data_IF_552814725154
#
_entry.id   IF_552814725154
#
_cell.length_a   1.000
_cell.length_b   1.000
_cell.length_c   1.000
_cell.angle_alpha   90.00
_cell.angle_beta   90.00
_cell.angle_gamma   90.00
#
_symmetry.space_group_name_H-M   'P 1'
#
loop_
_entity.id
_entity.type
_entity.pdbx_description
1 polymer ?
#
# COMPACT_ATOMS: atom_id res chain seq x y z
N UNK A 1 -3.68 -11.10 -2.72
CA UNK A 1 -5.07 -10.84 -2.91
C UNK A 1 -6.03 -12.16 -2.52
N UNK A 2 -5.77 -13.10 -3.60
CA UNK A 2 -6.43 -14.14 -2.94
C UNK A 2 -7.00 -14.59 -1.44
N UNK A 3 -6.25 -14.27 -0.67
CA UNK A 3 -6.10 -14.50 0.74
C UNK A 3 -6.55 -13.56 1.61
N UNK A 4 -6.62 -12.29 1.14
CA UNK A 4 -7.44 -11.51 1.80
C UNK A 4 -9.11 -11.30 1.20
N UNK A 5 -9.09 -11.76 0.39
CA UNK A 5 -10.73 -11.97 -0.51
C UNK A 5 -11.15 -13.00 0.49
N UNK A 6 -10.52 -14.17 0.92
CA UNK A 6 -11.01 -15.09 2.07
C UNK A 6 -10.97 -14.86 3.07
N UNK A 7 -10.08 -13.79 3.83
CA UNK A 7 -10.07 -13.39 4.96
C UNK A 7 -11.60 -12.57 5.20
N UNK A 8 -11.91 -11.67 4.02
CA UNK A 8 -13.25 -11.15 4.22
C UNK A 8 -14.46 -11.91 3.84
N UNK A 9 -14.80 -12.97 3.41
CA UNK A 9 -15.48 -13.77 3.23
C UNK A 9 -15.26 -14.85 4.97
N UNK A 10 -15.00 -14.71 5.64
CA UNK A 10 -14.40 -15.61 6.67
C UNK A 10 -15.04 -14.61 7.67
N UNK A 11 -14.82 -13.23 7.56
CA UNK A 11 -15.02 -12.16 8.54
C UNK A 11 -16.50 -11.95 8.35
N UNK A 12 -17.58 -11.89 7.06
CA UNK A 12 -18.52 -11.60 6.76
C UNK A 12 -19.76 -10.92 7.86
N UNK A 13 -19.80 -12.02 8.93
CA UNK A 13 -20.69 -12.04 10.04
C UNK A 13 -20.37 -11.24 10.85
N UNK A 14 -18.99 -10.05 10.83
CA UNK A 14 -18.52 -9.11 11.46
C UNK A 14 -18.94 -7.95 10.51
N UNK A 15 -19.46 -8.26 9.41
CA UNK A 15 -19.48 -6.66 8.21
C UNK A 15 -21.12 -7.01 8.55
N UNK A 16 -22.25 -7.19 9.26
CA UNK A 16 -23.60 -7.15 9.19
C UNK A 16 -23.98 -5.62 9.08
N UNK A 17 -25.56 -5.68 8.59
CA UNK A 17 -25.89 -4.07 8.50
C UNK A 17 -26.09 -3.19 9.33
N UNK A 18 -26.25 -3.81 10.53
CA UNK A 18 -26.46 -3.27 12.08
C UNK A 18 -25.27 -2.47 12.28
N UNK A 19 -23.94 -2.82 11.65
CA UNK A 19 -22.74 -1.62 12.02
C UNK A 19 -22.97 -0.63 10.79
N UNK A 20 -22.00 0.67 11.60
CA UNK A 20 -22.28 1.90 10.89
C UNK A 20 -21.11 1.44 9.87
N UNK A 21 -21.14 2.20 8.91
CA UNK A 21 -20.33 2.22 8.09
C UNK A 21 -19.13 2.15 8.15
N UNK A 22 -18.47 3.91 8.91
CA UNK A 22 -17.23 3.88 9.35
C UNK A 22 -16.89 2.50 10.44
N UNK A 23 -17.84 1.51 11.17
CA UNK A 23 -17.14 0.80 12.01
C UNK A 23 -17.03 -0.22 10.77
N UNK A 24 -17.51 -0.68 9.90
CA UNK A 24 -16.84 -1.57 8.42
C UNK A 24 -15.71 -1.41 8.06
N UNK A 25 -15.59 0.01 7.77
CA UNK A 25 -14.23 0.33 7.01
C UNK A 25 -13.30 -0.21 7.75
N UNK A 26 -13.40 0.81 9.07
CA UNK A 26 -12.06 0.29 10.30
C UNK A 26 -11.93 -1.76 10.34
N UNK A 27 -13.02 -2.30 10.19
CA UNK A 27 -12.65 -3.73 10.66
C UNK A 27 -12.28 -4.68 9.36
N UNK A 28 -12.45 -3.65 8.16
CA UNK A 28 -11.97 -4.02 6.57
C UNK A 28 -10.75 -3.20 6.46
N UNK A 29 -9.97 -2.54 7.00
CA UNK A 29 -8.63 -1.72 7.33
C UNK A 29 -7.61 -2.77 8.41
N UNK A 30 -8.34 -3.48 9.15
CA UNK A 30 -7.88 -3.65 10.44
C UNK A 30 -7.29 -5.14 10.05
N UNK A 31 -8.64 -6.21 9.44
CA UNK A 31 -8.38 -7.61 9.05
C UNK A 31 -7.84 -8.30 8.31
N UNK A 32 -8.41 -7.05 6.71
CA UNK A 32 -8.93 -7.72 5.92
C UNK A 32 -7.11 -7.19 5.06
N UNK A 33 -7.07 -5.52 5.15
CA UNK A 33 -5.69 -4.75 4.70
C UNK A 33 -4.72 -5.36 5.23
N UNK A 34 -4.91 -6.14 6.53
CA UNK A 34 -3.26 -6.58 7.30
C UNK A 34 -2.86 -7.52 6.74
N UNK A 35 -3.96 -8.48 5.90
CA UNK A 35 -3.88 -9.47 5.41
C UNK A 35 -3.15 -9.29 3.76
N UNK A 36 -4.15 -8.67 3.23
CA UNK A 36 -3.61 -7.85 1.92
C UNK A 36 -2.40 -7.29 1.72
N UNK A 37 -1.93 -6.33 2.24
CA UNK A 37 -0.56 -5.46 2.76
C UNK A 37 0.83 -6.33 3.26
N UNK A 38 0.56 -7.67 3.87
CA UNK A 38 1.30 -8.34 4.93
C UNK A 38 2.92 -8.57 3.91
N UNK A 39 4.17 -7.85 4.68
CA UNK A 39 4.72 -8.06 3.75
C UNK A 39 5.26 -6.62 2.80
N UNK A 40 4.05 -6.12 2.31
CA UNK A 40 4.41 -5.08 1.27
C UNK A 40 5.00 -3.60 1.66
N UNK A 41 5.69 -3.74 2.14
CA UNK A 41 7.25 -2.84 3.03
C UNK A 41 8.03 -3.34 1.78
N UNK A 42 8.53 -4.61 1.19
CA UNK A 42 9.28 -5.06 0.50
C UNK A 42 9.12 -5.53 -1.10
N UNK A 43 8.14 -5.15 -1.04
CA UNK A 43 7.47 -4.98 -2.71
C UNK A 43 7.76 -4.28 -3.19
N UNK A 44 8.35 -4.11 -4.72
CA UNK A 44 8.52 -3.65 -6.02
C UNK A 44 7.50 -3.65 -6.57
N UNK A 45 6.36 -2.41 -6.73
CA UNK A 45 4.92 -2.78 -7.31
C UNK A 45 5.09 -1.89 -8.56
N UNK A 46 4.72 -3.14 -9.60
CA UNK A 46 4.40 -2.58 -11.01
C UNK A 46 3.52 -2.55 -11.16
N UNK A 47 3.08 -1.40 -12.48
CA UNK A 47 2.07 -0.66 -12.56
C UNK A 47 0.41 -1.85 -13.06
N UNK A 48 0.72 -2.99 -13.09
CA UNK A 48 0.40 -4.01 -12.65
C UNK A 48 -0.78 -4.71 -11.34
N UNK A 49 0.40 -4.87 -10.88
CA UNK A 49 0.17 -4.67 -9.63
C UNK A 49 -0.35 -4.17 -8.61
N UNK A 50 -0.35 -2.64 -8.90
CA UNK A 50 -1.08 -1.39 -8.45
C UNK A 50 -2.06 -1.64 -8.75
N UNK A 51 -2.93 -1.74 -10.52
CA UNK A 51 -4.02 -2.11 -10.79
C UNK A 51 -4.87 -3.27 -9.75
N UNK A 52 -3.86 -3.98 -9.85
CA UNK A 52 -4.53 -5.14 -8.72
C UNK A 52 -4.88 -4.93 -7.22
N UNK A 53 -4.29 -3.61 -6.65
CA UNK A 53 -4.51 -3.33 -5.70
C UNK A 53 -5.53 -2.83 -5.43
N UNK A 54 -5.52 -1.54 -6.43
CA UNK A 54 -6.93 -0.55 -6.31
C UNK A 54 -8.35 -1.79 -6.64
N UNK A 55 -7.89 -2.75 -7.51
CA UNK A 55 -9.43 -3.01 -8.09
C UNK A 55 -9.77 -3.94 -6.52
N UNK A 56 -8.82 -4.38 -6.01
CA UNK A 56 -8.98 -5.36 -4.39
C UNK A 56 -9.84 -4.52 -3.92
N UNK A 57 -9.59 -2.96 -3.51
CA UNK A 57 -9.90 -1.88 -2.80
C UNK A 57 -11.66 -2.10 -2.98
N UNK A 58 -11.54 -1.58 -4.35
CA UNK A 58 -12.74 -1.45 -4.93
C UNK A 58 -13.90 -2.37 -4.69
N UNK A 59 -13.22 -3.86 -5.09
CA UNK A 59 -14.00 -4.96 -4.85
C UNK A 59 -14.38 -4.75 -2.97
N UNK A 60 -13.56 -4.51 -2.25
CA UNK A 60 -13.74 -4.59 -1.04
C UNK A 60 -15.02 -3.65 -0.44
N UNK A 61 -15.07 -2.52 -1.14
CA UNK A 61 -15.69 -1.12 -0.89
C UNK A 61 -16.99 -1.73 -1.74
N UNK A 62 -17.54 -2.22 -2.47
CA UNK A 62 -18.91 -2.70 -3.10
C UNK A 62 -19.18 -3.97 -2.41
N UNK A 63 -18.37 -4.97 -1.67
CA UNK A 63 -18.75 -5.79 -0.77
C UNK A 63 -19.32 -5.54 0.35
N UNK A 64 -19.31 -3.80 0.97
CA UNK A 64 -19.80 -3.66 2.14
C UNK A 64 -21.00 -2.52 1.61
N UNK A 65 -21.15 -2.31 0.56
CA UNK A 65 -22.32 -1.50 0.52
C UNK A 65 -23.18 -2.53 -0.68
N UNK A 66 -22.83 -3.58 -0.27
CA UNK A 66 -23.78 -5.22 -0.99
C UNK A 66 -23.70 -4.27 -3.02
N UNK A 67 -23.02 -3.66 -3.40
CA UNK A 67 -23.19 -3.51 -4.50
C UNK A 67 -23.39 -4.76 -5.38
N UNK A 68 -24.03 -4.96 -6.09
CA UNK A 68 -24.44 -6.14 -7.17
C UNK A 68 -23.74 -5.64 -8.43
N UNK A 69 -23.10 -6.51 -9.38
CA UNK A 69 -22.53 -6.31 -10.59
C UNK A 69 -23.22 -5.71 -11.91
N UNK A 70 -24.27 -5.99 -11.39
CA UNK A 70 -25.68 -5.92 -12.10
C UNK A 70 -26.07 -4.21 -11.86
N UNK A 71 -25.68 -3.68 -11.00
CA UNK A 71 -25.94 -2.48 -10.80
C UNK A 71 -25.60 -1.34 -11.62
N UNK A 72 -24.26 -1.85 -12.28
CA UNK A 72 -23.19 -1.01 -13.38
C UNK A 72 -22.79 0.78 -12.99
N UNK A 73 -22.35 0.68 -11.11
CA UNK A 73 -22.35 2.18 -10.41
C UNK A 73 -21.00 1.55 -10.61
N UNK A 74 -20.59 3.08 -11.30
CA UNK A 74 -19.48 3.45 -11.49
C UNK A 74 -18.07 3.97 -10.21
N UNK A 75 -17.07 3.39 -10.16
CA UNK A 75 -16.04 2.96 -9.00
C UNK A 75 -15.94 4.49 -8.44
N UNK A 76 -16.33 5.84 -8.59
CA UNK A 76 -16.20 7.06 -8.50
C UNK A 76 -17.57 7.21 -7.32
N UNK A 77 -18.70 6.94 -7.45
CA UNK A 77 -20.20 6.57 -7.36
C UNK A 77 -19.74 5.67 -5.74
N UNK A 78 -19.21 4.38 -6.07
CA UNK A 78 -18.65 3.43 -5.00
C UNK A 78 -17.96 4.35 -3.87
N UNK A 79 -17.04 4.88 -3.95
CA UNK A 79 -15.99 6.05 -3.14
C UNK A 79 -16.86 7.30 -2.31
N UNK A 80 -17.42 7.58 -3.20
CA UNK A 80 -18.90 8.48 -2.84
C UNK A 80 -19.90 8.18 -1.08
N UNK A 81 -20.14 6.96 -2.08
CA UNK A 81 -21.03 6.79 -1.34
C UNK A 81 -20.50 5.59 0.00
N UNK A 82 -19.29 5.48 0.02
CA UNK A 82 -18.42 4.73 1.29
C UNK A 82 -17.81 6.17 1.89
N UNK A 83 -17.76 7.10 1.43
CA UNK A 83 -17.11 8.76 1.75
C UNK A 83 -15.55 8.22 2.29
N UNK A 84 -14.63 7.73 1.20
CA UNK A 84 -13.55 7.42 1.25
C UNK A 84 -12.84 7.83 -0.34
N UNK A 85 -11.20 7.65 -0.15
CA UNK A 85 -10.09 7.85 -1.30
C UNK A 85 -10.02 6.29 -1.37
N UNK A 86 -9.48 6.47 -2.29
CA UNK A 86 -8.35 5.02 -3.12
C UNK A 86 -7.03 5.51 -2.13
N UNK A 87 -7.04 4.82 -1.00
CA UNK A 87 -5.99 4.77 -0.06
C UNK A 87 -4.83 3.47 0.32
N UNK A 88 -5.36 2.46 -0.68
CA UNK A 88 -4.65 1.17 -0.49
C UNK A 88 -3.04 1.03 -0.77
N UNK A 89 -2.88 2.27 -2.16
CA UNK A 89 -1.85 2.40 -2.85
C UNK A 89 -1.12 3.17 -1.48
N UNK A 90 -1.53 4.17 -1.19
CA UNK A 90 -0.77 5.43 -0.34
C UNK A 90 -0.21 4.70 1.26
N UNK A 91 -1.13 3.40 1.93
CA UNK A 91 -0.88 3.18 2.99
C UNK A 91 0.19 2.36 2.34
N UNK A 92 0.39 1.21 1.42
CA UNK A 92 1.67 0.83 0.87
C UNK A 92 2.73 1.46 0.88
N UNK A 93 2.32 2.95 0.26
CA UNK A 93 3.78 3.67 0.13
C UNK A 93 4.14 4.01 2.21
N UNK A 94 3.26 4.27 2.41
CA UNK A 94 3.46 5.31 3.83
C UNK A 94 4.00 4.02 5.00
N UNK A 95 4.20 2.44 4.59
CA UNK A 95 4.54 2.06 5.55
C UNK A 95 6.23 1.30 5.06
N UNK A 96 6.14 1.53 3.77
CA UNK A 96 7.29 1.43 2.91
C UNK A 96 8.47 2.49 3.52
N UNK A 97 8.17 3.90 2.88
CA UNK A 97 8.47 5.06 3.65
C UNK A 97 8.38 4.99 5.29
N UNK A 98 7.72 5.54 5.54
CA UNK A 98 7.63 5.67 7.21
C UNK A 98 7.90 4.56 8.17
N UNK A 99 7.61 3.46 7.66
CA UNK A 99 7.85 2.74 8.69
C UNK A 99 10.02 1.71 8.25
N UNK A 100 9.32 0.99 7.32
CA UNK A 100 10.68 0.09 7.11
C UNK A 100 12.09 0.75 6.38
N UNK A 101 11.76 1.86 5.40
CA UNK A 101 12.95 2.20 4.79
C UNK A 101 13.97 3.18 6.41
N UNK A 102 13.08 4.32 7.49
CA UNK A 102 13.90 4.54 8.22
C UNK A 102 14.19 3.50 9.11
N UNK A 103 13.29 2.26 9.52
CA UNK A 103 14.67 1.75 10.31
C UNK A 103 15.50 1.10 9.66
N UNK A 104 15.71 0.71 8.54
CA UNK A 104 16.59 0.29 7.81
C UNK A 104 17.99 1.25 8.10
N UNK A 105 17.45 2.46 7.53
CA UNK A 105 18.51 3.52 7.10
C UNK A 105 19.12 4.35 8.61
N UNK A 106 18.48 4.26 9.79
CA UNK A 106 18.78 4.52 11.21
C UNK A 106 19.78 3.20 11.53
N UNK A 107 19.21 2.10 11.58
CA UNK A 107 20.67 0.99 11.45
C UNK A 107 21.95 1.03 11.26
N UNK A 108 21.91 1.73 10.13
CA UNK A 108 23.11 1.67 9.38
C UNK A 108 23.81 0.14 9.46
N UNK A 109 23.43 -1.09 8.56
CA UNK A 109 24.14 -1.64 8.58
C UNK A 109 24.10 -2.66 7.50
N UNK A 110 23.92 -4.13 6.96
CA UNK A 110 24.17 -4.15 5.63
C UNK A 110 23.00 -4.11 4.54
N UNK A 111 21.76 -3.71 4.72
CA UNK A 111 20.79 -3.74 3.79
C UNK A 111 20.87 -2.18 3.95
N UNK A 112 21.30 -1.22 4.71
CA UNK A 112 21.70 0.01 4.41
C UNK A 112 22.62 0.30 2.91
N UNK A 113 23.92 -0.31 3.06
CA UNK A 113 24.94 -0.29 2.46
C UNK A 113 24.34 -1.25 1.20
N UNK A 114 23.85 -2.50 0.98
CA UNK A 114 22.74 -2.93 -0.41
C UNK A 114 22.22 -1.91 -0.94
N UNK A 115 21.08 -1.11 -0.34
CA UNK A 115 20.62 -0.35 -0.91
C UNK A 115 21.18 1.04 -1.36
N UNK A 116 21.95 1.83 -0.45
CA UNK A 116 23.10 2.69 -0.95
C UNK A 116 23.81 2.22 -1.89
N UNK A 117 24.20 0.97 -2.40
CA UNK A 117 25.67 0.52 -2.80
C UNK A 117 25.38 0.98 -4.55
N UNK A 118 26.24 1.16 -5.08
CA UNK A 118 26.37 0.82 -6.70
C UNK A 118 27.83 -0.04 -6.68
N UNK A 119 27.32 -1.02 -7.27
CA UNK A 119 27.78 -2.18 -8.00
C UNK A 119 29.44 -1.25 -9.37
N UNK A 120 30.59 -1.76 -9.24
CA UNK A 120 31.21 -1.21 -10.42
C UNK A 120 30.95 -2.15 -11.80
N UNK A 121 30.46 -1.26 -12.71
CA UNK A 121 30.35 -1.90 -13.92
C UNK A 121 29.30 -1.35 -15.41
N UNK A 122 29.03 -1.53 -16.27
CA UNK A 122 28.38 -1.14 -16.93
C UNK A 122 27.09 -1.95 -17.10
N UNK A 123 25.70 -1.41 -17.12
CA UNK A 123 24.82 -2.30 -17.10
C UNK A 123 24.17 -2.92 -18.41
N UNK A 124 23.25 -4.13 -18.72
CA UNK A 124 23.71 -4.52 -20.15
C UNK A 124 22.28 -3.44 -20.94
N UNK A 125 22.51 -4.11 -22.63
CA UNK A 125 21.23 -2.97 -23.08
C UNK A 125 19.79 -3.34 -22.49
N UNK A 126 18.70 -3.02 -22.34
CA UNK A 126 17.63 -3.12 -21.97
C UNK A 126 16.39 -1.70 -20.83
N UNK A 127 15.43 -2.54 -20.89
CA UNK A 127 14.36 -1.51 -20.18
C UNK A 127 14.72 -1.92 -18.55
N UNK A 128 15.57 -1.13 -17.58
CA UNK A 128 15.61 -0.98 -16.12
C UNK A 128 14.37 -1.75 -15.70
N UNK A 129 14.95 -2.67 -14.83
CA UNK A 129 13.99 -3.31 -13.47
C UNK A 129 13.88 -2.03 -12.56
N UNK A 130 12.52 -1.80 -12.42
CA UNK A 130 12.06 -0.80 -11.22
C UNK A 130 12.86 -1.17 -10.24
N UNK A 131 13.66 -0.35 -9.39
CA UNK A 131 13.99 -0.94 -8.22
C UNK A 131 13.24 -0.03 -6.91
N UNK A 132 13.52 -0.36 -6.04
CA UNK A 132 13.30 0.03 -4.68
C UNK A 132 13.01 1.35 -4.99
N UNK A 133 14.36 2.18 -5.17
CA UNK A 133 14.04 3.67 -5.01
C UNK A 133 13.13 4.37 -6.01
N UNK A 134 13.51 3.73 -7.11
CA UNK A 134 12.15 4.48 -7.86
C UNK A 134 10.44 4.13 -7.26
N UNK A 135 10.51 2.89 -6.72
CA UNK A 135 8.69 3.03 -6.21
C UNK A 135 8.52 3.57 -5.12
N UNK A 136 10.03 3.90 -4.45
CA UNK A 136 9.67 4.83 -3.33
C UNK A 136 9.15 6.26 -3.90
N UNK A 137 10.04 6.74 -4.56
CA UNK A 137 10.15 8.12 -5.69
C UNK A 137 8.40 8.72 -6.26
N UNK A 138 8.18 7.55 -6.84
CA UNK A 138 6.87 7.41 -7.32
C UNK A 138 5.65 7.60 -6.33
N UNK A 139 5.83 6.89 -4.95
CA UNK A 139 5.00 6.96 -4.01
C UNK A 139 4.78 8.34 -3.21
N UNK A 140 5.98 8.70 -2.95
CA UNK A 140 6.10 10.30 -2.27
C UNK A 140 6.48 11.26 -2.75
N UNK A 141 6.53 11.69 -4.26
CA UNK A 141 7.29 12.61 -5.14
C UNK A 141 8.34 13.34 -4.45
N UNK A 142 9.10 12.35 -3.40
CA UNK A 142 10.34 12.71 -3.21
C UNK A 142 11.39 12.18 -3.31
N UNK A 143 12.48 12.71 -3.43
CA UNK A 143 14.28 11.54 -3.66
C UNK A 143 14.24 10.60 -2.70
N UNK A 144 15.17 9.78 -3.27
CA UNK A 144 16.07 9.13 -1.98
C UNK A 144 16.49 9.69 -1.14
N UNK A 145 17.48 10.73 -1.17
CA UNK A 145 18.15 11.39 -0.68
C UNK A 145 17.39 12.19 0.47
N UNK A 146 15.79 12.71 0.17
CA UNK A 146 15.03 13.51 0.98
C UNK A 146 14.60 12.20 2.24
N UNK A 147 14.18 11.74 1.31
CA UNK A 147 13.45 10.69 2.41
C UNK A 147 14.77 9.47 3.06
N UNK A 148 16.01 10.24 3.07
CA UNK A 148 16.96 9.43 3.91
C UNK A 148 17.10 10.47 4.82
N UNK A 149 17.44 11.87 4.57
CA UNK A 149 17.13 12.85 5.60
C UNK A 149 16.27 13.07 6.49
N UNK A 150 14.87 12.80 6.17
CA UNK A 150 14.14 12.83 7.04
C UNK A 150 13.64 11.33 7.72
N UNK A 151 14.04 10.26 7.25
CA UNK A 151 14.36 9.15 8.19
C UNK A 151 15.56 9.20 9.63
N UNK A 152 16.16 10.02 8.87
CA UNK A 152 16.91 10.27 10.03
C UNK A 152 16.61 10.68 11.40
N UNK A 153 15.26 12.28 11.62
CA UNK A 153 14.68 12.94 12.19
C UNK A 153 13.67 12.03 12.72
N UNK A 154 13.60 11.15 14.02
CA UNK A 154 12.57 10.32 14.25
C UNK A 154 11.09 11.22 14.57
N UNK A 155 10.98 12.69 14.69
CA UNK A 155 9.96 13.43 14.80
C UNK A 155 9.19 13.99 13.22
N UNK A 156 10.55 14.18 12.72
CA UNK A 156 9.59 14.32 11.17
C UNK A 156 9.54 13.34 10.71
N UNK A 157 9.87 12.33 10.70
CA UNK A 157 9.70 10.54 10.24
C UNK A 157 8.45 10.00 10.47
N UNK A 158 7.69 10.13 11.39
CA UNK A 158 6.74 10.29 12.12
C UNK A 158 5.56 10.78 11.60
N UNK A 159 5.62 12.11 12.04
CA UNK A 159 4.43 13.06 10.98
C UNK A 159 4.15 12.97 9.35
N UNK A 160 5.38 12.40 8.77
CA UNK A 160 4.99 12.41 7.54
C UNK A 160 3.78 11.10 6.87
#
# INVERSE_FOLDING_TARGET
IAMAKAAFVKKRILLTSKLGLEMKKKLVKCYVWSVALYGAETWTLRKKEQKYLESFEMWCWRRIEKIRWTDRVTNEEVLRRVNEQRNILQAITRRKANNWLGHIMRRNGLLSDIIEGQVEGKRGLGRRLIQLTDDLKQGKKMTFQELKREAENRDNWRAL
#
